data_IF_302972168421
#
_entry.id   IF_302972168421
#
_cell.length_a   1.000
_cell.length_b   1.000
_cell.length_c   1.000
_cell.angle_alpha   90.00
_cell.angle_beta   90.00
_cell.angle_gamma   90.00
#
_symmetry.space_group_name_H-M   'P 1'
#
loop_
_entity.id
_entity.type
_entity.pdbx_description
1 polymer ?
#
# COMPACT_ATOMS: atom_id res chain seq x y z
N UNK A 1 -52.29 2.66 31.14
CA UNK A 1 -51.48 2.08 30.40
C UNK A 1 -49.86 2.34 30.86
N UNK A 2 -48.82 1.62 31.06
CA UNK A 2 -47.28 2.04 31.08
C UNK A 2 -46.96 1.16 29.99
N UNK A 3 -46.23 2.48 28.56
CA UNK A 3 -45.61 1.93 27.59
C UNK A 3 -44.15 1.50 28.39
N UNK A 4 -43.44 0.16 28.18
CA UNK A 4 -41.99 0.32 28.58
C UNK A 4 -41.48 0.67 27.56
N UNK A 5 -40.65 1.76 28.81
CA UNK A 5 -39.12 2.50 27.90
C UNK A 5 -38.87 1.55 26.94
N UNK A 6 -38.62 1.73 25.72
CA UNK A 6 -37.67 1.13 25.05
C UNK A 6 -36.07 1.24 25.33
N UNK A 7 -35.50 -0.13 25.51
CA UNK A 7 -34.16 -0.42 25.99
C UNK A 7 -33.21 0.43 25.34
N UNK A 8 -33.34 1.14 24.33
CA UNK A 8 -32.83 2.21 23.77
C UNK A 8 -32.66 3.39 24.59
N UNK A 9 -33.97 3.85 25.35
CA UNK A 9 -33.45 5.12 26.36
C UNK A 9 -32.95 4.58 27.78
N UNK A 10 -32.22 3.05 27.57
CA UNK A 10 -31.61 3.36 28.69
C UNK A 10 -30.64 4.52 29.44
N UNK A 11 -30.07 4.84 30.64
CA UNK A 11 -29.81 6.20 31.40
C UNK A 11 -28.04 5.70 30.79
N UNK A 12 -27.57 4.87 30.72
CA UNK A 12 -25.92 4.49 30.25
C UNK A 12 -26.33 3.17 28.88
N UNK A 13 -25.83 3.84 27.49
CA UNK A 13 -25.27 2.82 26.53
C UNK A 13 -24.51 1.83 26.71
N UNK A 14 -24.91 0.34 26.78
CA UNK A 14 -23.69 -0.67 26.61
C UNK A 14 -22.87 -0.73 25.04
N UNK A 15 -23.06 0.16 24.57
CA UNK A 15 -22.05 0.36 22.88
C UNK A 15 -21.10 0.61 23.54
N UNK A 16 -20.08 0.18 22.32
CA UNK A 16 -18.41 0.44 22.69
C UNK A 16 -18.58 1.85 22.93
N UNK A 17 -17.15 2.72 24.05
CA UNK A 17 -17.09 3.62 24.25
C UNK A 17 -16.86 4.54 22.86
N UNK A 18 -16.87 5.78 22.43
CA UNK A 18 -15.76 6.82 21.79
C UNK A 18 -15.18 7.71 22.89
N UNK A 19 -13.91 8.47 22.04
CA UNK A 19 -12.83 9.33 22.42
C UNK A 19 -13.91 10.93 23.51
N UNK A 20 -15.61 10.80 23.34
CA UNK A 20 -16.03 11.73 23.47
C UNK A 20 -17.24 10.89 24.83
N UNK A 21 -16.95 9.83 25.18
CA UNK A 21 -17.84 9.43 25.58
C UNK A 21 -17.45 9.04 27.54
N UNK A 22 -16.62 9.46 27.74
CA UNK A 22 -16.18 9.78 29.17
C UNK A 22 -15.24 10.29 29.64
N UNK A 23 -14.71 10.66 30.84
CA UNK A 23 -13.84 11.38 31.39
C UNK A 23 -12.40 12.03 30.82
N UNK A 24 -12.06 13.23 31.35
CA UNK A 24 -10.85 13.94 30.82
C UNK A 24 -10.06 13.05 30.71
N UNK A 25 -9.64 11.82 31.90
CA UNK A 25 -8.70 10.81 31.84
C UNK A 25 -8.70 9.73 30.43
N UNK A 26 -9.74 9.48 30.26
CA UNK A 26 -9.93 8.22 28.81
C UNK A 26 -9.99 8.86 28.12
N UNK A 27 -8.51 8.05 27.23
CA UNK A 27 -7.86 7.97 26.16
C UNK A 27 -8.63 7.26 25.61
N UNK A 28 -9.15 7.34 24.06
CA UNK A 28 -9.19 6.05 23.40
C UNK A 28 -8.33 5.92 22.22
N UNK A 29 -8.12 7.02 21.01
CA UNK A 29 -8.01 7.21 19.80
C UNK A 29 -8.41 6.75 18.10
N UNK A 30 -7.73 6.74 17.92
CA UNK A 30 -8.74 6.69 16.40
C UNK A 30 -7.88 6.30 15.02
N UNK A 31 -7.26 5.36 15.80
CA UNK A 31 -5.86 5.02 14.40
C UNK A 31 -5.23 5.87 14.19
N UNK A 32 -4.51 7.08 14.34
CA UNK A 32 -3.23 7.95 14.09
C UNK A 32 -2.80 7.04 14.74
N UNK A 33 -1.67 7.00 13.84
CA UNK A 33 -0.36 6.72 14.13
C UNK A 33 0.42 7.23 14.70
N UNK A 34 1.58 6.74 15.46
CA UNK A 34 2.23 7.81 16.69
C UNK A 34 3.31 8.55 16.18
N UNK A 35 3.60 9.65 15.37
CA UNK A 35 4.03 10.35 14.46
C UNK A 35 5.16 10.87 14.99
N UNK A 36 5.24 10.89 16.28
CA UNK A 36 5.98 11.74 17.10
C UNK A 36 6.86 10.74 17.95
N UNK A 37 8.68 11.84 17.93
CA UNK A 37 10.05 11.28 17.94
C UNK A 37 9.47 10.70 19.46
N UNK A 38 10.24 9.66 20.27
CA UNK A 38 9.94 8.99 21.15
C UNK A 38 11.57 9.07 22.14
N UNK A 39 11.30 9.95 22.93
CA UNK A 39 12.48 10.53 23.98
C UNK A 39 12.90 9.15 24.92
N UNK A 40 13.72 8.13 24.68
CA UNK A 40 13.75 6.83 25.78
C UNK A 40 14.09 7.71 27.17
N UNK A 41 13.49 7.96 28.53
CA UNK A 41 13.45 8.58 29.81
C UNK A 41 14.37 7.75 30.55
N UNK A 42 14.07 6.73 30.47
CA UNK A 42 14.19 5.77 31.45
C UNK A 42 14.60 4.50 31.26
N UNK A 43 16.09 3.81 31.10
CA UNK A 43 16.19 2.39 31.23
C UNK A 43 16.46 1.46 32.38
N UNK A 44 16.44 2.83 33.69
CA UNK A 44 17.44 2.18 34.67
C UNK A 44 16.39 2.98 36.23
N UNK A 45 16.39 2.82 36.97
CA UNK A 45 16.17 3.10 38.44
C UNK A 45 17.04 4.58 38.64
N UNK A 46 16.88 5.26 39.71
CA UNK A 46 17.63 6.18 40.00
C UNK A 46 19.36 5.51 40.62
N UNK A 47 19.24 3.93 40.46
CA UNK A 47 20.25 3.76 41.05
C UNK A 47 21.04 3.17 40.41
N UNK A 48 21.04 3.13 39.11
CA UNK A 48 21.41 2.19 37.91
C UNK A 48 20.61 0.75 37.78
N UNK A 49 19.88 0.40 38.28
CA UNK A 49 19.17 -0.16 37.99
C UNK A 49 18.42 -0.88 36.66
N UNK A 50 18.51 -1.78 35.17
CA UNK A 50 17.69 -2.12 34.84
C UNK A 50 16.31 -1.96 34.76
N UNK A 51 15.19 -1.89 34.37
CA UNK A 51 13.74 -1.83 34.64
C UNK A 51 13.67 -2.49 34.24
N UNK A 52 11.99 -3.92 34.93
CA UNK A 52 11.90 -5.04 34.77
C UNK A 52 10.49 -4.97 34.48
N UNK A 53 9.44 -5.83 34.40
CA UNK A 53 7.95 -5.73 34.17
C UNK A 53 7.98 -6.92 35.19
N UNK A 54 6.63 -6.96 36.25
CA UNK A 54 6.13 -8.10 36.49
C UNK A 54 6.90 -10.05 36.05
N UNK A 55 6.90 -10.00 34.89
CA UNK A 55 7.24 -11.20 34.24
C UNK A 55 8.84 -11.14 33.78
N UNK A 56 9.65 -10.53 34.21
CA UNK A 56 11.06 -10.22 33.78
C UNK A 56 10.96 -9.73 32.85
N UNK A 57 9.88 -9.44 31.94
CA UNK A 57 10.38 -8.30 30.07
C UNK A 57 11.12 -7.26 30.49
N UNK A 58 12.36 -6.25 30.21
CA UNK A 58 12.61 -5.11 30.22
C UNK A 58 11.75 -3.77 29.94
N UNK A 59 11.73 -2.72 30.98
CA UNK A 59 10.22 -1.91 30.84
C UNK A 59 11.30 -0.53 30.56
N UNK A 60 10.78 -0.13 29.30
CA UNK A 60 11.55 1.27 28.33
C UNK A 60 9.96 1.87 29.03
N UNK A 61 10.20 2.99 29.37
CA UNK A 61 9.80 4.59 29.53
C UNK A 61 10.14 5.40 27.85
N UNK A 62 9.03 5.59 27.58
CA UNK A 62 9.16 6.31 26.34
C UNK A 62 8.21 8.20 26.61
N UNK A 63 8.98 9.37 26.69
CA UNK A 63 8.37 10.20 26.56
C UNK A 63 7.82 10.16 25.24
N UNK A 64 6.56 11.03 24.86
CA UNK A 64 5.94 11.54 23.23
C UNK A 64 6.92 13.03 23.78
N UNK A 65 7.88 13.22 22.42
CA UNK A 65 8.51 14.57 22.37
C UNK A 65 7.92 15.76 21.61
N UNK A 66 7.97 16.84 21.31
CA UNK A 66 7.31 17.81 20.48
C UNK A 66 7.84 17.59 19.25
N UNK A 67 8.55 16.81 18.65
CA UNK A 67 9.19 16.56 17.42
C UNK A 67 8.53 15.75 16.95
N UNK A 68 8.30 15.87 15.47
CA UNK A 68 7.88 15.16 14.24
C UNK A 68 9.07 13.87 14.08
N UNK A 69 8.60 12.49 14.03
CA UNK A 69 9.73 11.80 13.24
C UNK A 69 9.12 11.92 12.23
N UNK A 70 10.14 12.24 10.78
CA UNK A 70 9.90 12.45 9.64
C UNK A 70 9.72 10.76 8.98
N UNK A 71 10.72 9.71 9.66
CA UNK A 71 10.88 8.13 9.39
C UNK A 71 9.11 7.70 9.76
N UNK A 72 8.64 7.72 10.61
CA UNK A 72 7.28 7.93 10.74
C UNK A 72 6.38 8.52 10.15
N UNK A 73 6.48 9.35 9.07
CA UNK A 73 5.32 9.72 8.59
C UNK A 73 4.79 9.63 7.12
N UNK A 74 3.52 8.53 7.05
CA UNK A 74 3.02 7.95 5.61
C UNK A 74 3.67 8.81 4.80
N UNK A 75 4.24 8.59 3.46
CA UNK A 75 4.75 9.25 2.49
C UNK A 75 3.69 8.76 1.13
N UNK A 76 2.81 9.26 0.52
CA UNK A 76 2.39 9.22 -0.75
C UNK A 76 3.00 9.55 -1.68
N UNK A 77 3.45 8.85 -2.61
CA UNK A 77 4.44 9.23 -3.46
C UNK A 77 3.68 9.06 -4.88
N UNK A 78 3.71 9.85 -5.41
CA UNK A 78 3.00 10.11 -6.70
C UNK A 78 3.71 10.43 -7.64
N UNK A 79 3.68 9.71 -8.97
CA UNK A 79 5.05 9.25 -9.69
C UNK A 79 4.56 10.59 -10.90
N UNK A 80 5.69 10.47 -11.14
CA UNK A 80 5.38 11.76 -12.34
C UNK A 80 4.87 11.26 -13.81
N UNK A 81 4.22 12.46 -14.68
CA UNK A 81 3.74 11.79 -15.86
C UNK A 81 1.99 11.21 -15.62
N UNK A 82 1.71 11.24 -14.53
CA UNK A 82 0.36 10.93 -14.46
C UNK A 82 -0.73 11.16 -14.92
N UNK A 83 -0.67 12.45 -15.54
CA UNK A 83 -1.58 13.17 -16.79
C UNK A 83 -1.22 12.66 -18.02
N UNK A 84 -0.05 12.60 -18.34
CA UNK A 84 0.12 11.89 -20.02
C UNK A 84 0.31 10.32 -20.08
N UNK A 85 -0.79 9.67 -18.88
CA UNK A 85 -0.82 8.60 -19.20
C UNK A 85 -1.89 8.40 -19.68
N UNK A 86 -2.02 6.99 -20.87
CA UNK A 86 -3.43 6.81 -21.67
C UNK A 86 -4.07 5.84 -20.89
N UNK A 87 -3.68 5.34 -19.79
CA UNK A 87 -4.50 4.54 -18.55
C UNK A 87 -5.58 5.74 -18.05
N UNK A 88 -6.66 5.22 -17.85
CA UNK A 88 -8.30 5.60 -17.81
C UNK A 88 -8.73 4.67 -16.16
N UNK A 89 -9.23 5.43 -15.48
CA UNK A 89 -9.80 4.66 -14.43
C UNK A 89 -11.40 3.40 -15.38
N UNK A 90 -11.72 3.77 -16.39
CA UNK A 90 -12.51 3.62 -17.20
C UNK A 90 -11.81 2.59 -18.49
N UNK A 91 -12.36 2.01 -18.94
CA UNK A 91 -12.08 1.23 -20.18
C UNK A 91 -13.60 1.18 -21.02
N UNK A 92 -13.66 1.17 -21.95
CA UNK A 92 -14.65 0.89 -22.95
C UNK A 92 -15.21 -0.36 -23.45
N UNK A 93 -15.98 -0.90 -23.26
CA UNK A 93 -16.55 -1.98 -23.45
C UNK A 93 -17.52 -2.70 -24.39
N UNK A 94 -17.10 -1.78 -25.75
CA UNK A 94 -17.90 -1.98 -27.22
C UNK A 94 -16.78 -2.70 -28.02
N UNK A 95 -17.17 -2.39 -29.50
CA UNK A 95 -16.52 -3.66 -30.43
C UNK A 95 -14.81 -2.96 -30.51
N UNK A 96 -14.30 -3.65 -30.88
CA UNK A 96 -12.99 -3.74 -31.12
C UNK A 96 -12.15 -3.01 -31.94
N UNK A 97 -13.75 -3.07 -33.40
CA UNK A 97 -13.35 -1.77 -34.45
C UNK A 97 -13.35 -0.60 -33.84
N UNK A 98 -13.90 -0.23 -32.63
CA UNK A 98 -14.04 1.44 -31.77
C UNK A 98 -13.18 1.30 -30.93
N UNK A 99 -11.92 0.41 -30.98
CA UNK A 99 -11.36 0.49 -29.65
C UNK A 99 -12.17 0.04 -28.32
N UNK A 100 -12.63 -0.46 -28.41
CA UNK A 100 -13.66 -1.25 -27.71
C UNK A 100 -12.62 -2.57 -26.64
N UNK A 101 -12.67 -2.81 -25.55
CA UNK A 101 -12.76 -4.53 -25.21
C UNK A 101 -13.76 -5.29 -25.34
N UNK A 102 -13.91 -6.40 -25.87
CA UNK A 102 -14.48 -7.09 -26.00
C UNK A 102 -14.91 -8.18 -24.16
N UNK A 103 -16.06 -7.76 -23.87
CA UNK A 103 -16.74 -8.55 -22.74
C UNK A 103 -16.90 -10.32 -23.35
N UNK A 104 -15.35 -10.52 -22.50
CA UNK A 104 -14.88 -11.81 -22.55
C UNK A 104 -15.30 -11.91 -21.27
N UNK A 105 -17.09 -12.22 -20.74
CA UNK A 105 -17.30 -12.72 -19.28
C UNK A 105 -17.92 -11.49 -18.41
N UNK A 106 -18.37 -12.61 -17.51
CA UNK A 106 -19.07 -11.97 -16.28
C UNK A 106 -18.19 -10.63 -15.97
N UNK A 107 -18.23 -9.61 -15.78
CA UNK A 107 -18.03 -8.50 -14.47
C UNK A 107 -17.28 -8.83 -13.47
N UNK A 108 -16.01 -8.64 -12.90
CA UNK A 108 -14.82 -8.97 -11.75
C UNK A 108 -13.61 -10.19 -11.76
N UNK A 109 -13.69 -11.23 -13.21
CA UNK A 109 -12.56 -11.84 -13.73
C UNK A 109 -12.93 -13.46 -13.16
N UNK A 110 -13.23 -14.45 -13.79
CA UNK A 110 -12.51 -15.37 -13.77
C UNK A 110 -11.86 -16.07 -14.96
N UNK A 111 -11.65 -15.78 -16.01
CA UNK A 111 -11.09 -16.37 -17.44
C UNK A 111 -9.67 -15.55 -17.62
N UNK A 112 -9.19 -15.06 -17.31
CA UNK A 112 -7.53 -14.58 -17.32
C UNK A 112 -6.84 -15.29 -17.08
N UNK A 113 -5.91 -15.97 -17.82
CA UNK A 113 -4.60 -16.89 -17.07
C UNK A 113 -3.91 -16.24 -15.87
N UNK A 114 -4.73 -16.52 -14.98
CA UNK A 114 -4.22 -16.34 -12.98
C UNK A 114 -2.84 -16.60 -13.82
N UNK A 115 -1.45 -15.50 -13.23
CA UNK A 115 -0.28 -15.83 -13.17
C UNK A 115 -0.12 -17.48 -11.88
N UNK A 116 0.04 -18.37 -13.10
CA UNK A 116 -0.03 -19.75 -11.77
C UNK A 116 1.28 -19.25 -10.55
N UNK A 117 1.39 -20.49 -9.46
CA UNK A 117 2.84 -20.68 -8.77
C UNK A 117 4.07 -20.28 -8.84
N UNK A 118 4.15 -20.47 -10.39
CA UNK A 118 5.28 -20.33 -11.61
C UNK A 118 5.50 -19.34 -12.24
N UNK A 119 4.28 -18.72 -11.87
CA UNK A 119 4.60 -17.21 -12.80
C UNK A 119 5.62 -16.22 -12.39
N UNK A 120 6.14 -16.70 -11.19
CA UNK A 120 7.61 -15.67 -10.99
C UNK A 120 8.67 -16.28 -10.14
N UNK A 121 8.75 -17.61 -11.14
CA UNK A 121 9.89 -18.33 -10.87
C UNK A 121 11.03 -18.26 -12.20
N UNK A 122 12.26 -18.51 -11.19
CA UNK A 122 13.34 -18.36 -12.28
C UNK A 122 13.27 -18.65 -13.38
N UNK A 123 12.84 -19.79 -13.96
CA UNK A 123 12.74 -20.07 -15.29
C UNK A 123 12.01 -19.05 -16.17
N UNK A 124 10.86 -18.47 -15.54
CA UNK A 124 10.13 -17.42 -15.99
C UNK A 124 10.40 -15.92 -16.58
N UNK A 125 11.41 -15.63 -15.31
CA UNK A 125 12.27 -14.89 -16.06
C UNK A 125 13.21 -14.79 -16.69
N UNK A 126 13.93 -16.40 -16.95
CA UNK A 126 14.95 -16.53 -17.68
C UNK A 126 14.68 -16.30 -19.19
N UNK A 127 12.93 -17.00 -19.43
CA UNK A 127 12.82 -16.55 -20.89
C UNK A 127 12.35 -15.46 -21.41
N UNK A 128 12.07 -14.27 -20.48
CA UNK A 128 11.42 -12.97 -20.27
C UNK A 128 12.74 -12.29 -20.79
N UNK A 129 13.84 -12.65 -20.15
CA UNK A 129 15.28 -12.13 -20.34
C UNK A 129 16.12 -12.29 -21.67
N UNK A 130 15.84 -13.52 -22.38
CA UNK A 130 15.66 -14.51 -23.58
C UNK A 130 15.20 -13.25 -24.38
N UNK A 131 13.97 -13.09 -24.45
CA UNK A 131 12.76 -12.65 -25.23
C UNK A 131 13.73 -11.10 -25.24
N UNK A 132 13.63 -10.59 -24.38
CA UNK A 132 14.31 -9.10 -24.61
C UNK A 132 15.76 -8.54 -24.96
N UNK A 133 16.75 -9.84 -25.02
CA UNK A 133 17.60 -10.32 -26.07
C UNK A 133 17.41 -10.25 -27.45
N UNK A 134 16.63 -11.45 -27.10
CA UNK A 134 16.29 -11.75 -28.84
C UNK A 134 15.70 -10.42 -29.59
N UNK A 135 14.80 -9.67 -29.04
CA UNK A 135 14.10 -8.20 -29.63
C UNK A 135 15.19 -7.42 -30.03
N UNK A 136 16.09 -7.28 -29.10
CA UNK A 136 16.91 -5.68 -28.73
C UNK A 136 17.93 -6.45 -29.94
N UNK A 137 18.38 -7.58 -30.25
CA UNK A 137 19.40 -8.10 -31.44
C UNK A 137 18.54 -7.86 -33.05
N UNK A 138 17.19 -7.90 -32.76
CA UNK A 138 16.89 -7.75 -34.09
C UNK A 138 16.40 -6.39 -34.36
N UNK A 139 15.98 -5.42 -33.38
CA UNK A 139 16.28 -4.11 -33.55
C UNK A 139 17.31 -3.32 -33.78
N UNK A 140 18.68 -4.15 -33.47
CA UNK A 140 19.73 -3.80 -33.89
C UNK A 140 20.34 -3.98 -35.10
N UNK A 141 20.20 -5.05 -35.82
CA UNK A 141 20.25 -5.92 -36.99
C UNK A 141 19.38 -4.57 -37.99
N UNK A 142 17.66 -4.24 -37.79
CA UNK A 142 17.21 -3.47 -38.29
C UNK A 142 17.69 -2.09 -38.58
N UNK A 143 18.49 -1.73 -37.60
CA UNK A 143 18.95 -0.22 -37.81
C UNK A 143 20.16 -0.36 -38.54
N UNK A 144 21.16 -1.36 -38.74
CA UNK A 144 22.34 -1.81 -39.17
C UNK A 144 22.16 -1.68 -40.94
N UNK A 145 20.75 -2.60 -41.30
CA UNK A 145 20.50 -2.77 -42.41
C UNK A 145 19.69 -1.59 -42.98
N UNK A 146 18.94 -0.72 -42.47
CA UNK A 146 18.89 1.07 -42.74
C UNK A 146 19.69 1.87 -42.88
N UNK A 147 20.85 1.37 -41.77
CA UNK A 147 22.49 2.47 -42.43
C UNK A 147 22.62 1.89 -44.00
N UNK A 148 22.92 0.64 -43.93
CA UNK A 148 23.53 0.43 -45.22
C UNK A 148 22.65 0.70 -46.41
N UNK A 149 21.51 0.61 -46.65
CA UNK A 149 20.57 1.37 -47.31
C UNK A 149 20.53 2.41 -47.54
N UNK A 150 20.80 3.54 -46.57
CA UNK A 150 21.09 5.22 -46.82
C UNK A 150 22.83 5.19 -47.15
N UNK A 151 23.53 4.31 -47.06
CA UNK A 151 24.69 4.71 -47.30
C UNK A 151 24.96 4.29 -48.60
N UNK A 152 24.33 3.07 -49.71
CA UNK A 152 24.17 2.53 -50.86
C UNK A 152 23.39 3.81 -51.77
N UNK A 153 22.51 4.82 -51.08
CA UNK A 153 21.67 5.62 -51.91
C UNK A 153 22.48 6.97 -52.37
N UNK A 154 23.12 7.23 -51.63
CA UNK A 154 23.94 8.39 -51.75
C UNK A 154 25.20 8.12 -52.71
#
# INVERSE_FOLDING_TARGET
MFKPTQVACSKASRLPLNSKKANRDFYKGTRTGNIMRRKRIATADPQGNQLYDKNGNERYWHLKTKRIDEARLPNYVVPPGLAQTKLRPYVFAGPASEGGVSRKGKFGLPEYQRMGAEGFDGTYYRSVIGDMLTKRRIKEQQEEDRRLVQTNRD
#
